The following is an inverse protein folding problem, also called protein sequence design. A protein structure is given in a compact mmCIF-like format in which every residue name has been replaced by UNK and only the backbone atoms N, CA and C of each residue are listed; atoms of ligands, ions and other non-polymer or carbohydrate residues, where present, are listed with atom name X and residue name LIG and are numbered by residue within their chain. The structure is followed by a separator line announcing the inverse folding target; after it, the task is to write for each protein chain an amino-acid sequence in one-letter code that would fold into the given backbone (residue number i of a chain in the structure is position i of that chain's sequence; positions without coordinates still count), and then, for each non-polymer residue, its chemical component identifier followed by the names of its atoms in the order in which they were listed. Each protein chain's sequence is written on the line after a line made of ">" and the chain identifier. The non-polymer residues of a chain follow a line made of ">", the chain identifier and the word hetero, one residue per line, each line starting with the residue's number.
data_IF_121735957355
#
_entry.id   IF_121735957355
#
_cell.length_a   1.000
_cell.length_b   1.000
_cell.length_c   1.000
_cell.angle_alpha   90.00
_cell.angle_beta   90.00
_cell.angle_gamma   90.00
#
_symmetry.space_group_name_H-M   'P 1'
#
loop_
_entity.id
_entity.type
_entity.pdbx_description
1 polymer ?
#
# COMPACT_ATOMS: atom_id res chain seq x y z
N UNK A 1 9.52 23.10 -4.17
CA UNK A 1 10.01 21.58 -4.47
C UNK A 1 10.17 21.35 -6.16
N UNK A 2 11.28 20.74 -6.75
CA UNK A 2 11.01 20.61 -8.47
C UNK A 2 11.58 19.19 -8.08
N UNK A 3 10.68 18.25 -8.83
CA UNK A 3 11.19 17.07 -8.88
C UNK A 3 12.25 16.92 -9.83
N UNK A 4 12.96 16.04 -9.60
CA UNK A 4 14.53 16.30 -10.55
C UNK A 4 14.48 14.85 -11.23
N UNK A 5 13.85 13.89 -11.03
CA UNK A 5 13.75 12.60 -11.78
C UNK A 5 11.96 11.95 -11.78
N UNK A 6 12.00 11.88 -12.71
CA UNK A 6 10.58 11.33 -13.38
C UNK A 6 11.09 9.43 -13.07
N UNK A 7 9.33 8.82 -12.70
CA UNK A 7 9.23 7.72 -12.52
C UNK A 7 8.96 7.28 -13.94
N UNK A 8 9.23 5.73 -14.36
CA UNK A 8 8.64 5.28 -15.69
C UNK A 8 7.54 4.70 -15.40
N UNK A 9 7.06 4.04 -14.23
CA UNK A 9 5.57 3.70 -13.75
C UNK A 9 5.76 3.45 -12.28
N UNK A 10 4.42 3.96 -12.30
CA UNK A 10 3.93 3.52 -10.67
C UNK A 10 2.68 3.21 -10.77
N UNK A 11 2.69 2.35 -9.38
CA UNK A 11 1.56 1.39 -8.93
C UNK A 11 1.06 2.23 -7.66
N UNK A 12 -0.40 2.46 -7.56
CA UNK A 12 -0.94 2.67 -5.87
C UNK A 12 -1.78 1.89 -5.65
N UNK A 13 -1.62 0.75 -4.46
CA UNK A 13 -2.37 0.43 -3.98
C UNK A 13 -3.36 0.47 -2.72
N UNK A 14 -4.38 0.80 -2.52
CA UNK A 14 -4.87 0.61 -1.33
C UNK A 14 -5.28 -0.21 -0.62
N UNK A 15 -4.19 -0.50 0.98
CA UNK A 15 -4.08 -1.31 1.75
C UNK A 15 -5.48 -1.49 3.06
N UNK A 16 -5.46 0.05 3.04
CA UNK A 16 -6.56 0.51 4.31
C UNK A 16 -7.27 1.35 3.64
N UNK A 17 -8.26 1.82 4.04
CA UNK A 17 -9.53 2.80 3.69
C UNK A 17 -10.64 2.17 5.11
N UNK A 18 -10.98 3.28 5.34
CA UNK A 18 -12.72 3.54 5.90
C UNK A 18 -13.77 2.28 5.69
N UNK A 19 -13.84 1.73 4.72
CA UNK A 19 -14.59 1.00 3.73
C UNK A 19 -14.19 -0.21 3.01
N UNK A 20 -14.18 -1.77 3.35
CA UNK A 20 -13.38 -2.08 2.25
C UNK A 20 -14.64 -3.01 1.41
N UNK A 21 -15.86 -2.28 1.60
CA UNK A 21 -16.96 -3.56 0.28
C UNK A 21 -17.68 -4.29 1.28
N UNK A 22 -18.98 -4.94 1.06
CA UNK A 22 -19.26 -6.10 1.32
C UNK A 22 -18.93 -7.27 1.01
N UNK A 23 -18.69 -8.59 2.00
CA UNK A 23 -18.86 -10.18 1.69
C UNK A 23 -17.19 -9.59 0.57
N UNK A 24 -15.82 -9.08 0.91
CA UNK A 24 -14.60 -8.94 0.29
C UNK A 24 -13.89 -9.60 1.98
N UNK A 25 -12.79 -10.25 1.50
CA UNK A 25 -11.90 -10.39 2.22
C UNK A 25 -10.94 -9.55 3.10
N UNK A 26 -11.19 -8.41 2.75
CA UNK A 26 -10.30 -7.27 2.95
C UNK A 26 -11.08 -6.62 4.49
N UNK A 27 -10.21 -6.07 5.34
CA UNK A 27 -10.52 -5.72 6.57
C UNK A 27 -10.59 -3.81 6.41
N UNK A 28 -11.35 -3.35 6.95
CA UNK A 28 -11.58 -2.10 7.04
C UNK A 28 -10.99 -1.29 8.28
N UNK A 29 -10.92 -0.13 8.47
CA UNK A 29 -10.63 0.61 9.59
C UNK A 29 -10.17 1.70 9.68
N UNK A 30 -10.88 2.49 10.47
CA UNK A 30 -10.75 4.04 10.39
C UNK A 30 -9.46 4.75 9.60
N UNK A 31 -9.16 5.65 8.88
CA UNK A 31 -8.03 5.61 8.23
C UNK A 31 -7.52 5.34 6.64
N UNK A 32 -6.50 5.49 6.35
CA UNK A 32 -6.10 5.81 4.77
C UNK A 32 -4.64 4.71 5.08
N UNK A 33 -4.12 3.62 4.11
CA UNK A 33 -2.77 3.44 3.82
C UNK A 33 -2.80 2.62 2.45
N UNK A 34 -1.81 3.58 2.28
CA UNK A 34 -1.15 3.19 0.63
C UNK A 34 0.17 2.82 0.76
N UNK A 35 0.05 1.36 -0.43
CA UNK A 35 1.24 0.87 -0.69
C UNK A 35 1.65 1.38 -2.57
N UNK A 36 2.30 2.63 -2.36
CA UNK A 36 3.18 2.89 -3.42
C UNK A 36 4.31 2.17 -4.03
N UNK A 37 4.26 1.38 -5.22
CA UNK A 37 5.25 0.73 -5.92
C UNK A 37 6.15 1.92 -6.94
N UNK A 38 7.19 2.12 -6.96
CA UNK A 38 7.37 3.21 -8.11
C UNK A 38 9.20 1.99 -8.94
N UNK A 39 9.00 1.78 -9.95
CA UNK A 39 9.75 1.42 -10.93
C UNK A 39 10.48 2.25 -12.04
N UNK A 40 12.05 2.05 -11.61
CA UNK A 40 12.62 3.02 -12.06
C UNK A 40 13.89 1.88 -12.35
N UNK A 41 14.09 1.77 -14.05
CA UNK A 41 14.56 0.79 -15.00
C UNK A 41 14.88 -0.49 -14.15
N UNK A 42 15.77 -1.07 -13.66
CA UNK A 42 15.76 -2.55 -13.02
C UNK A 42 15.07 -2.21 -11.34
N UNK A 43 15.28 -0.68 -11.16
CA UNK A 43 15.15 -1.02 -9.51
C UNK A 43 13.24 -0.81 -9.05
N UNK A 44 12.88 -1.48 -8.16
CA UNK A 44 11.67 -1.48 -7.82
C UNK A 44 11.61 -0.63 -6.31
N UNK A 45 10.84 0.40 -5.85
CA UNK A 45 10.98 1.21 -4.99
C UNK A 45 9.41 0.92 -4.11
N UNK A 46 9.36 0.28 -2.73
CA UNK A 46 7.93 0.14 -2.17
C UNK A 46 8.03 1.14 -1.22
N UNK A 47 6.83 1.97 -0.72
CA UNK A 47 6.75 2.38 0.45
C UNK A 47 5.10 2.67 0.63
N UNK A 48 5.42 2.22 2.09
CA UNK A 48 3.87 2.02 2.64
C UNK A 48 3.42 3.20 3.37
N UNK A 49 2.86 4.07 3.07
CA UNK A 49 2.18 5.36 3.33
C UNK A 49 1.17 5.57 4.60
N UNK A 50 1.32 5.36 5.75
CA UNK A 50 0.77 5.11 7.07
C UNK A 50 0.53 3.91 6.94
N UNK A 51 -0.02 3.59 8.65
CA UNK A 51 0.43 2.50 8.94
C UNK A 51 -1.08 2.25 10.06
N UNK A 52 -2.24 2.90 10.13
CA UNK A 52 -3.74 3.13 10.48
C UNK A 52 -3.14 3.32 12.49
N UNK A 53 -3.70 2.92 12.72
CA UNK A 53 -4.38 2.42 14.25
C UNK A 53 -3.75 1.01 14.67
N UNK A 54 -3.87 0.17 13.78
CA UNK A 54 -3.60 -0.94 14.00
C UNK A 54 -3.12 -1.81 13.07
N UNK A 55 -1.49 -2.37 13.28
CA UNK A 55 -1.05 -3.47 12.10
C UNK A 55 -1.62 -4.34 11.87
N UNK A 56 -3.15 -4.93 12.67
CA UNK A 56 -4.06 -6.05 12.45
C UNK A 56 -4.41 -5.78 10.67
N UNK A 57 -5.26 -5.11 10.24
CA UNK A 57 -5.77 -4.79 8.91
C UNK A 57 -5.04 -4.56 7.79
N UNK A 58 -3.95 -3.90 8.01
CA UNK A 58 -2.77 -3.72 7.43
C UNK A 58 -1.97 -5.27 6.55
N UNK A 59 -1.33 -5.85 8.05
CA UNK A 59 -0.95 -7.36 7.81
C UNK A 59 -1.83 -7.91 7.17
N UNK A 60 -3.02 -8.11 7.47
CA UNK A 60 -4.07 -9.40 7.02
C UNK A 60 -4.39 -8.84 5.20
N UNK A 61 -4.81 -7.49 5.30
CA UNK A 61 -4.96 -7.19 3.72
C UNK A 61 -3.50 -7.43 2.81
N UNK A 62 -2.27 -7.06 3.06
CA UNK A 62 -1.34 -6.90 2.43
C UNK A 62 -1.40 -8.92 2.40
N UNK A 63 -1.35 -10.07 3.35
CA UNK A 63 -1.43 -11.04 3.15
C UNK A 63 -2.16 -11.59 1.88
N UNK A 64 -3.31 -11.23 2.19
CA UNK A 64 -4.06 -11.28 0.71
C UNK A 64 -3.75 -11.05 -0.74
N UNK A 65 -3.15 -9.77 -0.29
CA UNK A 65 -2.50 -8.93 -1.50
C UNK A 65 -1.03 -10.10 -2.37
N UNK A 66 -0.81 -10.92 -1.54
CA UNK A 66 0.30 -11.68 -2.05
C UNK A 66 1.74 -10.81 -1.50
N UNK A 67 1.62 -9.62 -0.80
CA UNK A 67 2.76 -8.96 -0.23
C UNK A 67 3.48 -8.84 0.89
N UNK A 68 4.56 -9.67 1.15
CA UNK A 68 5.16 -9.39 2.13
C UNK A 68 5.93 -8.58 2.71
N UNK A 69 5.27 -7.85 3.88
CA UNK A 69 6.19 -6.35 4.56
C UNK A 69 7.45 -7.35 4.79
N UNK A 70 8.62 -6.93 4.18
CA UNK A 70 9.62 -6.91 4.39
C UNK A 70 10.89 -5.48 5.19
N UNK A 71 11.53 -6.02 6.30
CA UNK A 71 12.48 -4.61 7.18
C UNK A 71 13.00 -3.81 6.24
#
# INVERSE_FOLDING_TARGET
>A
MKFTKETEAARIVTVLDDYAGYETPFLAQHGISLLVEIQNGSNCHRILMDTGQSALPILHNLGILGIEPSS
#
